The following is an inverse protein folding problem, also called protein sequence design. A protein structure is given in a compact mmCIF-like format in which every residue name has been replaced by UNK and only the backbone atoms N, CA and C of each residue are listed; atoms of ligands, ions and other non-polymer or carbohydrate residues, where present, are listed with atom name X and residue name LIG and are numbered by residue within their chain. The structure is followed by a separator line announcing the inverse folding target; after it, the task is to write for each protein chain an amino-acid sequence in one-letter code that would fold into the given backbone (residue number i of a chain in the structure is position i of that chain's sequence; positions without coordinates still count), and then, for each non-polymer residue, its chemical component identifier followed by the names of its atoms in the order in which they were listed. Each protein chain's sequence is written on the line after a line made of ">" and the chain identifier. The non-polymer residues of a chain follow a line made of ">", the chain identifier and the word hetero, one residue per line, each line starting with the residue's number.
data_IF_288442216127
#
_entry.id   IF_288442216127
#
_cell.length_a   1.000
_cell.length_b   1.000
_cell.length_c   1.000
_cell.angle_alpha   90.00
_cell.angle_beta   90.00
_cell.angle_gamma   90.00
#
_symmetry.space_group_name_H-M   'P 1'
#
loop_
_entity.id
_entity.type
_entity.pdbx_description
1 polymer ?
#
# COMPACT_ATOMS: atom_id res chain seq x y z
N UNK A 1 35.59 58.11 21.44
CA UNK A 1 35.08 57.64 19.72
C UNK A 1 34.27 56.54 19.84
N UNK A 2 33.21 55.53 20.02
CA UNK A 2 31.94 54.27 20.37
C UNK A 2 32.97 53.28 19.05
N UNK A 3 34.17 52.44 19.58
CA UNK A 3 34.16 51.26 19.12
C UNK A 3 33.20 50.32 19.27
N UNK A 4 31.88 50.23 17.81
CA UNK A 4 30.71 49.04 17.88
C UNK A 4 31.24 47.77 18.26
N UNK A 5 31.53 46.94 19.05
CA UNK A 5 31.39 45.49 19.23
C UNK A 5 30.86 44.57 17.90
N UNK A 6 31.56 44.26 16.99
CA UNK A 6 30.21 43.91 16.04
C UNK A 6 30.63 42.30 16.20
N UNK A 7 29.41 41.47 17.17
CA UNK A 7 28.96 40.54 17.25
C UNK A 7 28.45 39.87 15.41
N UNK A 8 28.97 39.00 15.34
CA UNK A 8 28.23 38.48 14.45
C UNK A 8 27.04 37.39 14.67
N UNK A 9 25.89 37.66 14.65
CA UNK A 9 24.83 36.68 14.92
C UNK A 9 25.42 35.55 13.82
N UNK A 10 25.70 34.66 13.80
CA UNK A 10 25.45 33.39 13.30
C UNK A 10 24.22 32.74 13.15
N UNK A 11 23.52 32.86 12.09
CA UNK A 11 22.41 32.08 12.21
C UNK A 11 22.43 30.42 12.56
N UNK A 12 21.61 29.87 12.93
CA UNK A 12 21.75 28.16 13.08
C UNK A 12 20.52 28.03 12.16
N UNK A 13 20.95 28.14 10.85
CA UNK A 13 20.26 27.69 9.64
C UNK A 13 20.78 26.86 8.74
N UNK A 14 21.61 26.13 8.66
CA UNK A 14 22.15 24.90 8.14
C UNK A 14 22.12 23.50 8.22
N UNK A 15 21.86 22.66 8.96
CA UNK A 15 21.72 21.19 9.48
C UNK A 15 21.04 20.43 8.91
N UNK A 16 20.39 20.57 8.50
CA UNK A 16 18.43 19.92 8.23
C UNK A 16 18.29 20.13 6.47
N UNK A 17 19.10 19.77 5.42
CA UNK A 17 19.39 20.06 3.73
C UNK A 17 19.84 18.40 3.31
N UNK A 18 20.58 17.84 4.60
CA UNK A 18 21.72 16.67 3.65
C UNK A 18 20.94 15.59 3.99
N UNK A 19 19.39 14.90 4.35
CA UNK A 19 18.81 13.89 3.89
C UNK A 19 17.55 14.01 2.85
N UNK A 20 17.76 14.48 1.98
CA UNK A 20 16.55 14.25 1.45
C UNK A 20 17.01 14.69 -0.31
N UNK A 21 18.00 14.66 -0.70
CA UNK A 21 18.84 14.51 -2.00
C UNK A 21 19.58 13.63 -2.61
N UNK A 22 19.47 12.68 -2.74
CA UNK A 22 19.80 11.07 -3.41
C UNK A 22 19.09 10.18 -3.70
N UNK A 23 18.40 9.94 -3.89
CA UNK A 23 17.31 8.61 -4.39
C UNK A 23 17.37 8.83 -6.12
N UNK A 24 17.38 9.50 -6.72
CA UNK A 24 16.38 10.01 -7.71
C UNK A 24 17.72 10.68 -9.23
N UNK A 25 18.53 9.74 -9.40
CA UNK A 25 19.38 9.95 -10.39
C UNK A 25 20.21 8.48 -11.16
N UNK A 26 19.16 8.09 -12.07
CA UNK A 26 19.63 6.79 -12.84
C UNK A 26 18.47 6.34 -13.27
N UNK A 27 18.30 6.82 -14.44
CA UNK A 27 17.61 5.44 -15.81
C UNK A 27 17.06 6.30 -16.76
N UNK A 28 17.68 5.96 -18.03
CA UNK A 28 17.31 6.57 -19.40
C UNK A 28 16.68 4.94 -20.25
N UNK A 29 15.92 4.55 -19.72
CA UNK A 29 15.22 3.55 -20.90
C UNK A 29 13.93 3.97 -21.66
N UNK A 30 14.46 4.27 -22.80
CA UNK A 30 13.71 4.37 -24.03
C UNK A 30 12.60 3.24 -24.33
N UNK A 31 11.12 3.28 -23.45
CA UNK A 31 10.19 2.17 -24.17
C UNK A 31 9.32 2.64 -25.22
N UNK A 32 9.40 2.32 -25.78
CA UNK A 32 8.04 2.73 -27.45
C UNK A 32 6.78 1.82 -26.38
N UNK A 33 5.72 2.91 -26.63
CA UNK A 33 4.79 2.13 -26.68
C UNK A 33 3.73 1.00 -27.49
N UNK A 34 3.03 -0.17 -27.13
CA UNK A 34 2.44 -0.85 -28.03
C UNK A 34 0.39 -0.07 -27.98
N UNK A 35 0.49 0.45 -29.17
CA UNK A 35 -1.24 0.47 -29.03
C UNK A 35 -1.92 -1.09 -29.16
N UNK A 36 -2.60 -0.93 -27.70
CA UNK A 36 -3.83 -2.09 -28.48
C UNK A 36 -4.88 -1.45 -29.30
N UNK A 37 -5.31 -2.25 -30.43
CA UNK A 37 -7.01 -1.76 -30.50
C UNK A 37 -7.72 -2.81 -29.50
N UNK A 38 -9.13 -1.53 -29.11
CA UNK A 38 -10.11 -2.25 -28.24
C UNK A 38 -10.77 -3.64 -29.34
N UNK A 39 -10.40 -4.86 -28.75
CA UNK A 39 -11.48 -5.83 -28.62
C UNK A 39 -13.28 -5.74 -29.00
N UNK A 40 -13.79 -5.68 -29.81
CA UNK A 40 -15.25 -6.06 -29.77
C UNK A 40 -15.79 -7.00 -29.72
N UNK A 41 -16.54 -7.42 -28.99
CA UNK A 41 -17.21 -8.18 -28.15
C UNK A 41 -18.47 -8.51 -28.98
N UNK A 42 -18.42 -8.81 -29.77
CA UNK A 42 -19.89 -8.91 -31.12
C UNK A 42 -20.54 -10.49 -30.20
N UNK A 43 -21.31 -10.50 -29.72
CA UNK A 43 -22.14 -11.31 -29.78
C UNK A 43 -23.70 -11.01 -30.92
N UNK A 44 -23.33 -12.29 -31.65
CA UNK A 44 -24.69 -12.78 -32.53
C UNK A 44 -25.41 -13.75 -32.08
N UNK A 45 -26.67 -13.45 -31.42
CA UNK A 45 -27.50 -14.77 -31.53
C UNK A 45 -28.59 -14.23 -32.35
N UNK A 46 -28.52 -14.31 -33.48
CA UNK A 46 -30.08 -14.44 -34.25
C UNK A 46 -30.78 -15.77 -33.77
N UNK A 47 -32.02 -16.03 -33.68
CA UNK A 47 -32.68 -17.32 -33.87
C UNK A 47 -32.90 -17.61 -35.45
N UNK A 48 -32.80 -18.52 -35.95
CA UNK A 48 -32.97 -18.99 -37.08
C UNK A 48 -34.69 -19.47 -37.13
N UNK A 49 -35.53 -18.69 -37.82
CA UNK A 49 -36.23 -19.40 -38.50
C UNK A 49 -36.15 -20.31 -39.86
N UNK A 50 -36.40 -21.59 -39.75
CA UNK A 50 -36.79 -22.56 -40.77
C UNK A 50 -37.58 -23.67 -39.93
N UNK A 51 -38.58 -23.60 -41.48
CA UNK A 51 -39.53 -24.56 -41.75
C UNK A 51 -40.95 -24.20 -42.10
N UNK A 52 -40.46 -23.85 -43.68
CA UNK A 52 -42.08 -24.03 -44.36
C UNK A 52 -42.45 -25.77 -44.41
N UNK A 53 -43.96 -25.67 -44.38
CA UNK A 53 -44.63 -26.53 -44.62
C UNK A 53 -45.84 -26.35 -45.02
N UNK A 54 -46.14 -26.68 -46.47
CA UNK A 54 -47.30 -26.72 -46.87
C UNK A 54 -48.88 -27.10 -46.50
N UNK A 55 -49.77 -26.63 -47.36
CA UNK A 55 -51.15 -26.87 -47.31
C UNK A 55 -51.57 -28.16 -47.37
N UNK A 56 -52.59 -28.10 -46.22
CA UNK A 56 -53.88 -29.49 -47.14
C UNK A 56 -55.00 -28.99 -46.62
N UNK A 57 -55.88 -28.24 -46.86
CA UNK A 57 -57.03 -28.16 -47.11
C UNK A 57 -58.52 -29.45 -47.71
N UNK A 58 -58.04 -29.98 -46.57
CA UNK A 58 -58.95 -31.45 -47.15
C UNK A 58 -60.08 -31.77 -46.51
N UNK A 59 -61.37 -31.34 -46.78
CA UNK A 59 -62.76 -32.22 -46.50
C UNK A 59 -62.54 -33.27 -46.41
N UNK A 60 -62.72 -34.39 -45.69
CA UNK A 60 -63.02 -35.62 -45.27
C UNK A 60 -64.83 -35.61 -44.98
N UNK A 61 -65.21 -35.90 -46.28
CA UNK A 61 -67.33 -35.87 -46.14
C UNK A 61 -67.11 -37.77 -45.57
N UNK A 62 -67.58 -37.53 -44.53
CA UNK A 62 -67.83 -38.73 -44.25
C UNK A 62 -69.11 -39.28 -44.67
N UNK A 63 -69.51 -40.38 -45.03
CA UNK A 63 -70.94 -40.78 -45.43
C UNK A 63 -71.79 -41.06 -43.90
N UNK A 64 -73.16 -40.56 -44.35
CA UNK A 64 -73.67 -40.27 -43.21
C UNK A 64 -74.85 -41.66 -43.75
N UNK A 65 -74.61 -42.70 -43.21
CA UNK A 65 -75.39 -43.88 -42.70
C UNK A 65 -76.43 -43.51 -41.98
N UNK A 66 -77.81 -43.22 -42.41
CA UNK A 66 -79.06 -42.73 -41.79
C UNK A 66 -79.94 -44.42 -41.09
N UNK A 67 -79.39 -43.57 -39.62
CA UNK A 67 -80.03 -45.09 -38.75
C UNK A 67 -80.89 -44.18 -38.30
N UNK A 68 -82.20 -43.89 -38.52
CA UNK A 68 -83.25 -43.27 -37.75
C UNK A 68 -82.86 -43.98 -36.47
N UNK A 69 -82.93 -43.70 -35.22
CA UNK A 69 -82.95 -43.74 -33.78
C UNK A 69 -82.57 -42.79 -33.31
N UNK A 70 -83.46 -41.77 -32.46
CA UNK A 70 -83.44 -41.00 -31.74
C UNK A 70 -82.49 -41.28 -30.70
N UNK A 71 -80.89 -41.59 -30.60
CA UNK A 71 -80.32 -41.86 -29.25
C UNK A 71 -80.56 -40.22 -28.01
N UNK A 72 -80.83 -40.52 -27.29
CA UNK A 72 -81.12 -39.44 -26.11
C UNK A 72 -79.61 -38.97 -25.75
N UNK A 73 -79.33 -37.98 -25.84
CA UNK A 73 -78.29 -37.17 -25.91
C UNK A 73 -78.03 -37.66 -24.28
N UNK A 74 -77.38 -38.02 -23.52
CA UNK A 74 -76.89 -38.60 -21.63
C UNK A 74 -76.19 -37.11 -21.64
N UNK A 75 -76.51 -35.74 -21.68
CA UNK A 75 -75.75 -34.83 -21.06
C UNK A 75 -74.66 -35.15 -19.84
N UNK A 76 -74.02 -35.14 -19.60
CA UNK A 76 -72.42 -35.39 -19.03
C UNK A 76 -73.24 -34.52 -17.50
N UNK A 77 -72.96 -35.07 -16.09
CA UNK A 77 -74.01 -34.67 -15.31
C UNK A 77 -73.25 -33.10 -14.52
N UNK A 78 -74.18 -32.55 -14.58
CA UNK A 78 -74.00 -30.74 -14.70
C UNK A 78 -73.33 -30.56 -13.72
N UNK A 79 -72.76 -31.62 -12.94
CA UNK A 79 -72.23 -31.25 -11.39
C UNK A 79 -71.25 -32.49 -10.99
N UNK A 80 -70.51 -32.73 -12.14
CA UNK A 80 -68.46 -32.96 -11.99
C UNK A 80 -67.80 -31.72 -11.12
N UNK A 81 -67.63 -32.06 -10.14
CA UNK A 81 -66.79 -30.92 -9.29
C UNK A 81 -65.66 -30.83 -9.65
N UNK A 82 -65.14 -29.76 -10.35
CA UNK A 82 -64.73 -28.96 -10.92
C UNK A 82 -63.80 -28.95 -9.87
N UNK A 83 -62.28 -29.38 -10.13
CA UNK A 83 -60.89 -29.40 -9.16
C UNK A 83 -60.92 -28.04 -8.47
N UNK A 84 -61.28 -27.84 -7.49
CA UNK A 84 -60.69 -26.17 -6.79
C UNK A 84 -59.51 -25.65 -7.88
N UNK A 85 -59.50 -24.83 -8.79
CA UNK A 85 -58.33 -24.23 -9.01
C UNK A 85 -58.22 -23.13 -8.48
N UNK A 86 -56.60 -23.14 -7.83
CA UNK A 86 -56.18 -22.07 -7.15
C UNK A 86 -56.09 -20.69 -7.75
N UNK A 87 -57.46 -20.03 -7.42
CA UNK A 87 -57.13 -18.47 -7.91
C UNK A 87 -56.82 -17.13 -7.42
N UNK A 88 -56.26 -16.52 -7.50
CA UNK A 88 -55.67 -15.36 -6.23
C UNK A 88 -56.86 -14.85 -6.04
N UNK A 89 -56.84 -14.08 -4.88
CA UNK A 89 -57.82 -13.36 -3.97
C UNK A 89 -58.41 -12.64 -4.58
N UNK A 90 -59.83 -12.38 -4.55
CA UNK A 90 -60.73 -11.17 -5.19
C UNK A 90 -60.40 -10.18 -5.06
N UNK A 91 -59.23 -9.74 -3.76
CA UNK A 91 -58.67 -8.38 -4.13
C UNK A 91 -57.54 -7.94 -4.08
N UNK A 92 -56.61 -9.67 -4.31
CA UNK A 92 -55.21 -9.18 -4.92
C UNK A 92 -54.29 -9.29 -3.84
N UNK A 93 -53.30 -9.43 -4.06
CA UNK A 93 -52.22 -9.45 -3.28
C UNK A 93 -51.53 -7.78 -2.65
N UNK A 94 -51.22 -7.51 -1.76
CA UNK A 94 -50.79 -6.49 -1.22
C UNK A 94 -49.14 -5.86 -1.78
N UNK A 95 -48.98 -4.67 -2.50
CA UNK A 95 -47.97 -4.12 -3.62
C UNK A 95 -46.71 -4.75 -2.61
N UNK A 96 -46.02 -5.41 -3.33
CA UNK A 96 -44.85 -5.73 -2.85
C UNK A 96 -43.33 -4.51 -3.13
N UNK A 97 -42.94 -4.32 -1.87
CA UNK A 97 -41.73 -3.49 -2.54
C UNK A 97 -40.67 -4.17 -3.41
N UNK A 98 -40.62 -4.60 -4.82
CA UNK A 98 -39.61 -4.68 -5.24
C UNK A 98 -38.26 -3.94 -5.35
N UNK A 99 -38.49 -2.48 -5.13
CA UNK A 99 -37.92 -1.53 -5.35
C UNK A 99 -36.51 -1.71 -4.26
N UNK A 100 -35.44 -1.30 -4.36
CA UNK A 100 -34.28 -1.09 -3.37
C UNK A 100 -34.43 -0.16 -2.27
N UNK A 101 -34.73 -0.07 -1.19
CA UNK A 101 -34.92 0.76 -0.17
C UNK A 101 -33.88 1.13 0.60
N UNK A 102 -32.53 1.22 0.31
CA UNK A 102 -31.66 1.71 1.22
C UNK A 102 -31.12 3.10 1.14
N UNK A 103 -31.25 3.50 2.64
CA UNK A 103 -31.14 5.04 2.76
C UNK A 103 -29.71 5.23 2.68
N UNK A 104 -29.27 6.48 2.23
CA UNK A 104 -27.81 6.93 1.96
C UNK A 104 -27.32 7.30 3.13
N UNK A 105 -27.37 6.72 4.34
CA UNK A 105 -26.85 7.64 5.64
C UNK A 105 -25.16 7.73 5.57
N UNK A 106 -24.89 8.63 6.52
CA UNK A 106 -23.72 9.47 6.42
C UNK A 106 -23.37 10.68 6.83
N UNK A 107 -22.55 11.58 7.10
CA UNK A 107 -21.90 12.96 6.59
C UNK A 107 -21.47 13.34 5.58
N UNK A 108 -21.72 14.43 4.87
CA UNK A 108 -21.34 14.93 3.41
C UNK A 108 -19.40 15.06 3.44
N UNK A 109 -19.48 14.31 1.97
CA UNK A 109 -17.93 13.90 1.89
C UNK A 109 -16.88 14.91 2.75
N UNK A 110 -17.33 16.38 1.99
CA UNK A 110 -16.20 17.37 2.83
C UNK A 110 -16.69 17.48 3.79
N UNK A 111 -17.76 17.71 5.35
CA UNK A 111 -17.60 17.14 6.05
C UNK A 111 -16.40 16.12 7.06
N UNK A 112 -16.30 15.03 6.21
CA UNK A 112 -15.45 14.19 6.81
C UNK A 112 -13.64 14.63 6.20
N UNK A 113 -13.69 15.40 5.56
CA UNK A 113 -12.59 15.74 4.66
C UNK A 113 -11.91 16.66 5.61
N UNK A 114 -12.66 17.66 5.76
CA UNK A 114 -12.71 18.82 7.13
C UNK A 114 -12.46 18.40 8.33
N UNK A 115 -13.12 17.71 9.21
CA UNK A 115 -13.16 16.69 10.19
C UNK A 115 -11.59 16.25 10.60
N UNK A 116 -10.79 15.23 8.83
CA UNK A 116 -9.69 14.79 8.82
C UNK A 116 -8.67 15.65 9.19
N UNK A 117 -8.61 17.10 8.08
CA UNK A 117 -7.81 18.01 7.88
C UNK A 117 -7.42 18.44 9.46
N UNK A 118 -8.53 19.05 10.42
CA UNK A 118 -8.47 18.99 11.64
C UNK A 118 -7.68 18.29 12.54
N UNK A 119 -8.04 17.31 12.39
CA UNK A 119 -7.34 16.23 13.22
C UNK A 119 -5.78 16.08 12.66
N UNK A 120 -5.54 16.05 11.52
CA UNK A 120 -4.24 15.93 11.16
C UNK A 120 -3.21 17.34 11.60
N UNK A 121 -4.03 18.44 11.30
CA UNK A 121 -3.50 19.60 11.57
C UNK A 121 -3.29 20.22 13.10
N UNK A 122 -3.86 19.22 14.15
CA UNK A 122 -3.01 19.00 15.08
C UNK A 122 -2.65 18.57 15.56
N UNK A 123 -2.33 17.05 15.02
CA UNK A 123 -1.30 16.16 15.45
C UNK A 123 0.02 17.15 15.11
N UNK A 124 -0.03 17.52 13.44
CA UNK A 124 0.78 17.83 13.39
C UNK A 124 1.67 19.50 14.07
N UNK A 125 0.63 19.92 14.73
CA UNK A 125 0.84 20.89 16.14
C UNK A 125 1.39 20.60 17.09
N UNK A 126 1.27 19.25 17.96
CA UNK A 126 0.99 18.61 18.69
C UNK A 126 2.52 17.97 18.60
N UNK A 127 2.69 17.52 17.38
CA UNK A 127 4.45 16.84 17.01
C UNK A 127 5.52 18.15 16.90
N UNK A 128 5.46 19.53 16.36
CA UNK A 128 5.96 20.30 16.48
C UNK A 128 6.89 20.81 17.61
N UNK A 129 5.92 20.98 18.85
CA UNK A 129 6.17 20.98 19.86
C UNK A 129 7.32 20.05 20.85
N UNK A 130 6.71 18.57 20.21
CA UNK A 130 7.76 17.35 20.82
C UNK A 130 9.14 17.19 20.47
N UNK A 131 9.02 17.57 18.67
CA UNK A 131 10.37 17.68 18.10
C UNK A 131 11.27 19.50 18.94
N UNK A 132 10.72 20.15 19.48
CA UNK A 132 11.57 20.75 19.95
C UNK A 132 12.03 20.57 21.37
N UNK A 133 11.17 20.39 22.47
CA UNK A 133 11.58 18.85 23.31
C UNK A 133 12.81 18.00 23.18
N UNK A 134 12.67 17.46 22.02
CA UNK A 134 13.59 16.40 22.32
C UNK A 134 14.61 16.61 21.35
N UNK A 135 14.74 17.98 20.66
CA UNK A 135 15.84 18.69 20.35
C UNK A 135 17.21 19.06 21.64
N UNK A 136 16.04 20.07 22.20
CA UNK A 136 16.61 20.35 23.61
C UNK A 136 17.35 19.24 24.60
N UNK A 137 16.49 18.06 24.38
CA UNK A 137 17.61 16.74 25.46
C UNK A 137 18.35 16.60 24.64
N UNK A 138 18.59 16.33 23.33
CA UNK A 138 19.48 16.02 21.87
C UNK A 138 20.44 16.68 22.61
N UNK A 139 20.24 18.32 22.78
CA UNK A 139 21.62 19.23 23.32
C UNK A 139 21.78 18.91 24.22
N UNK A 140 21.27 18.74 25.29
CA UNK A 140 21.74 18.20 26.62
C UNK A 140 22.84 17.00 26.73
N UNK A 141 22.16 15.93 25.57
CA UNK A 141 23.03 14.83 25.65
C UNK A 141 24.23 15.11 25.10
N UNK A 142 24.36 15.71 24.17
CA UNK A 142 25.78 16.35 23.33
C UNK A 142 26.37 16.85 24.04
N UNK A 143 25.90 17.86 24.44
CA UNK A 143 26.22 18.59 26.11
C UNK A 143 27.43 18.17 27.14
N UNK A 144 26.71 16.96 27.51
CA UNK A 144 27.35 16.05 28.37
C UNK A 144 28.37 14.92 27.84
N UNK A 145 28.19 14.97 26.28
CA UNK A 145 29.12 13.87 25.86
C UNK A 145 30.34 14.44 25.59
N UNK A 146 30.19 15.84 25.68
CA UNK A 146 31.33 16.89 24.74
C UNK A 146 32.31 17.18 25.99
N UNK A 147 31.67 17.64 27.30
CA UNK A 147 32.16 16.80 28.73
C UNK A 147 33.68 16.30 29.08
N UNK A 148 32.93 14.95 27.96
CA UNK A 148 33.11 13.72 28.26
C UNK A 148 34.21 13.02 27.51
N UNK A 149 34.33 13.75 26.75
CA UNK A 149 35.22 13.09 25.20
C UNK A 149 36.57 13.29 25.44
N UNK A 150 37.08 14.06 26.70
CA UNK A 150 38.49 14.63 26.88
C UNK A 150 38.95 13.52 27.49
N UNK A 151 38.38 12.91 28.54
CA UNK A 151 38.77 12.02 29.73
C UNK A 151 38.63 10.74 28.82
N UNK A 152 37.61 10.23 27.64
CA UNK A 152 37.33 8.96 27.45
C UNK A 152 38.52 8.85 26.30
N UNK A 153 39.33 9.86 25.47
CA UNK A 153 39.88 10.12 24.27
C UNK A 153 41.14 9.80 25.18
N UNK A 154 41.63 10.70 26.46
CA UNK A 154 42.94 10.61 26.84
C UNK A 154 42.70 9.12 27.28
N UNK A 155 41.81 8.32 27.54
CA UNK A 155 41.84 6.71 28.32
C UNK A 155 42.35 5.53 27.03
N UNK A 156 41.58 6.25 25.74
CA UNK A 156 41.89 5.43 24.76
C UNK A 156 43.44 5.63 24.09
N UNK A 157 43.79 6.90 23.89
CA UNK A 157 45.30 7.22 23.68
C UNK A 157 46.05 6.90 24.88
N UNK A 158 46.32 6.77 25.51
CA UNK A 158 47.16 5.87 26.80
C UNK A 158 47.39 4.45 26.66
N UNK A 159 46.05 3.89 26.23
CA UNK A 159 46.51 2.57 26.10
C UNK A 159 46.76 1.98 24.46
N UNK A 160 46.49 2.92 23.39
CA UNK A 160 47.03 3.11 22.34
C UNK A 160 48.55 2.79 21.85
N UNK A 161 49.17 4.43 22.75
CA UNK A 161 50.59 4.03 22.80
C UNK A 161 51.05 2.55 23.41
N UNK A 162 50.41 2.28 24.79
CA UNK A 162 51.09 1.20 25.17
C UNK A 162 50.99 -0.11 24.27
N UNK A 163 50.29 -0.36 23.24
CA UNK A 163 50.08 -1.08 22.24
C UNK A 163 51.07 -1.56 21.18
N UNK A 164 51.41 0.50 20.55
CA UNK A 164 52.13 0.49 19.61
C UNK A 164 53.44 0.55 19.96
N UNK A 165 53.80 1.15 21.19
CA UNK A 165 55.05 0.44 21.87
C UNK A 165 55.45 -1.16 21.88
N UNK A 166 54.74 -1.73 22.40
CA UNK A 166 54.59 -3.12 22.56
C UNK A 166 54.99 -3.88 20.76
N UNK A 167 53.89 -3.40 20.25
CA UNK A 167 54.25 -4.09 18.66
C UNK A 167 55.69 -3.31 17.85
N UNK A 168 56.16 -2.07 18.20
CA UNK A 168 57.04 -1.67 17.63
C UNK A 168 58.44 -2.00 18.50
N UNK A 169 58.34 -3.04 19.81
CA UNK A 169 59.16 -3.99 20.42
C UNK A 169 59.05 -5.18 19.53
N UNK A 170 58.21 -5.59 19.95
CA UNK A 170 57.85 -7.01 19.14
C UNK A 170 58.55 -7.04 17.32
N UNK A 171 57.73 -5.89 16.95
CA UNK A 171 58.68 -5.96 15.15
C UNK A 171 60.56 -5.85 15.67
N UNK A 172 60.79 -5.06 16.26
CA UNK A 172 62.52 -5.08 16.35
C UNK A 172 62.81 -6.24 16.56
N UNK A 173 62.16 -6.99 18.10
CA UNK A 173 63.08 -8.69 18.68
C UNK A 173 63.09 -9.25 16.96
N UNK A 174 61.78 -9.57 16.17
CA UNK A 174 61.69 -9.94 14.73
C UNK A 174 62.29 -9.77 13.68
N UNK A 175 62.52 -8.85 13.44
CA UNK A 175 63.14 -8.11 12.21
C UNK A 175 64.21 -7.30 12.21
N UNK A 176 64.72 -7.37 13.82
CA UNK A 176 66.11 -6.22 14.06
C UNK A 176 65.66 -4.73 13.75
N UNK A 177 64.75 -4.62 12.91
CA UNK A 177 64.56 -3.00 12.67
C UNK A 177 63.28 -2.08 12.95
N UNK A 178 62.84 -1.26 13.33
CA UNK A 178 61.15 -0.26 12.85
C UNK A 178 61.76 0.14 11.49
N UNK A 179 60.61 -0.64 10.93
CA UNK A 179 60.61 -0.16 9.58
C UNK A 179 59.12 0.53 8.99
N UNK A 180 59.37 1.87 8.36
CA UNK A 180 58.53 3.10 8.33
C UNK A 180 57.79 2.63 7.17
N UNK A 181 56.61 2.49 7.40
CA UNK A 181 55.61 2.23 6.24
C UNK A 181 55.84 3.36 5.47
N UNK A 182 55.42 4.53 5.93
CA UNK A 182 54.78 6.01 5.20
C UNK A 182 56.09 7.07 5.28
N UNK A 183 56.34 7.92 4.29
CA UNK A 183 57.18 8.21 4.08
C UNK A 183 57.27 9.69 4.58
N UNK A 184 56.02 10.06 5.45
CA UNK A 184 55.39 11.37 6.26
C UNK A 184 55.71 11.41 7.47
N UNK A 185 56.24 12.30 8.02
CA UNK A 185 56.48 12.24 9.45
C UNK A 185 54.84 12.78 10.79
N UNK A 186 54.05 12.54 10.29
CA UNK A 186 52.73 12.10 10.62
C UNK A 186 52.56 10.88 11.14
N UNK A 187 52.42 11.00 12.45
CA UNK A 187 51.58 9.82 13.12
C UNK A 187 50.23 9.10 12.23
N UNK A 188 49.70 7.78 11.99
CA UNK A 188 49.06 6.89 10.93
C UNK A 188 49.04 6.23 11.97
N UNK A 189 47.26 6.09 12.61
CA UNK A 189 46.96 4.47 13.57
C UNK A 189 47.15 3.27 12.54
N UNK A 190 47.68 2.68 13.35
CA UNK A 190 48.21 0.91 12.44
C UNK A 190 46.56 0.39 12.18
N UNK A 191 45.89 0.24 10.81
CA UNK A 191 44.86 -0.20 10.67
C UNK A 191 44.72 -1.28 11.09
N UNK A 192 45.69 -2.20 10.98
CA UNK A 192 45.61 -3.90 11.11
C UNK A 192 45.64 -4.19 12.87
N UNK A 193 45.44 -4.94 13.96
CA UNK A 193 45.93 -5.57 14.25
C UNK A 193 45.36 -7.03 14.65
N UNK A 194 47.02 -7.40 14.75
CA UNK A 194 47.44 -9.30 14.54
C UNK A 194 46.21 -9.25 15.89
N UNK A 195 45.68 -9.99 15.47
CA UNK A 195 44.90 -11.27 16.50
C UNK A 195 45.54 -12.52 16.70
N UNK A 196 44.79 -13.10 17.87
CA UNK A 196 46.06 -14.62 18.07
C UNK A 196 44.93 -15.43 17.52
N UNK A 197 45.75 -16.39 16.73
CA UNK A 197 44.82 -17.69 16.25
C UNK A 197 44.01 -18.26 16.90
N UNK A 198 44.11 -18.21 18.74
CA UNK A 198 43.82 -19.59 19.73
C UNK A 198 43.72 -17.92 20.48
N UNK A 199 42.20 -18.03 21.14
CA UNK A 199 41.70 -16.90 22.37
C UNK A 199 41.49 -17.89 23.30
N UNK A 200 42.54 -18.14 24.44
CA UNK A 200 42.83 -18.60 26.08
C UNK A 200 41.31 -17.85 26.40
N UNK A 201 40.37 -19.11 26.18
CA UNK A 201 38.53 -18.75 27.03
C UNK A 201 39.25 -18.96 28.14
#
# INVERSE_FOLDING_TARGET
>A
MFAKRMWVSLPIESYDTFAFADVERSHPENHSKPSEPPRSIEHPLTPQTRGRGETTDRTSHFPFYRIGGRVPQREPPRDSPAMPQDMPPVGGYGAVQYKRNLPARGFRPAALLLGAGLVMGFGWYKLTLGIREQNELAREKMWSRIHLIPLLQAEEDRDLVRRHLADQAREKELLGENMKVYNSDRYVRPTFAVTPEKVTK
#
